data_IF_960897960270
#
_entry.id   IF_960897960270
#
_cell.length_a   1.000
_cell.length_b   1.000
_cell.length_c   1.000
_cell.angle_alpha   90.00
_cell.angle_beta   90.00
_cell.angle_gamma   90.00
#
_symmetry.space_group_name_H-M   'P 1'
#
loop_
_entity.id
_entity.type
_entity.pdbx_description
1 polymer ?
#
# COMPACT_ATOMS: atom_id res chain seq x y z
N UNK A 1 -10.47 -1.03 -15.58
CA UNK A 1 -9.25 -0.50 -16.28
C UNK A 1 -8.00 -0.88 -16.55
N UNK A 2 -6.76 -0.91 -17.26
CA UNK A 2 -5.29 -1.68 -16.94
C UNK A 2 -4.64 -0.61 -16.33
N UNK A 3 -3.32 -0.61 -15.84
CA UNK A 3 -2.31 -0.15 -15.13
C UNK A 3 -2.01 0.42 -16.57
N UNK A 4 -1.42 2.09 -16.74
CA UNK A 4 -0.98 2.41 -17.55
C UNK A 4 0.34 3.07 -17.24
N UNK A 5 1.57 3.32 -18.18
CA UNK A 5 2.64 3.92 -17.99
C UNK A 5 2.38 5.86 -18.00
N UNK A 6 2.91 6.00 -16.64
CA UNK A 6 2.71 7.70 -16.39
C UNK A 6 1.81 7.93 -15.45
N UNK A 7 1.07 7.07 -15.25
CA UNK A 7 0.25 6.71 -13.74
C UNK A 7 0.11 7.37 -12.53
N UNK A 8 -0.48 7.79 -11.68
CA UNK A 8 0.21 8.34 -10.30
C UNK A 8 0.27 7.26 -9.32
N UNK A 9 1.10 7.10 -8.75
CA UNK A 9 0.75 5.29 -7.87
C UNK A 9 1.81 6.14 -6.30
N UNK A 10 1.07 5.39 -5.06
CA UNK A 10 1.37 4.54 -3.88
C UNK A 10 1.94 3.24 -4.52
N UNK A 11 3.27 3.41 -3.68
CA UNK A 11 4.25 2.10 -3.38
C UNK A 11 4.76 1.85 -2.17
N UNK A 12 4.01 1.26 -1.22
CA UNK A 12 5.00 1.25 0.40
C UNK A 12 5.40 -0.16 0.21
N UNK A 13 6.36 -0.79 0.52
CA UNK A 13 6.91 -1.69 0.94
C UNK A 13 7.56 -1.58 2.83
N UNK A 14 6.73 -2.35 3.72
CA UNK A 14 7.28 -2.40 5.30
C UNK A 14 7.31 -3.56 5.40
N UNK A 15 8.90 -3.94 6.18
CA UNK A 15 9.16 -4.75 6.85
C UNK A 15 9.10 -4.97 8.85
N UNK A 16 8.71 -6.07 8.60
CA UNK A 16 7.93 -5.89 9.82
C UNK A 16 8.22 -7.26 10.86
N UNK A 17 8.42 -7.73 12.07
CA UNK A 17 9.02 -8.85 12.74
C UNK A 17 7.48 -9.55 13.15
N UNK A 18 7.83 -11.08 13.00
CA UNK A 18 6.69 -11.92 13.01
C UNK A 18 5.72 -11.78 14.14
N UNK A 19 6.17 -11.11 15.39
CA UNK A 19 5.36 -10.77 16.37
C UNK A 19 4.68 -9.75 16.61
N UNK A 20 4.96 -8.95 15.35
CA UNK A 20 4.20 -7.25 15.13
C UNK A 20 3.34 -7.41 13.83
N UNK A 21 3.50 -8.63 13.07
CA UNK A 21 2.83 -8.93 11.68
C UNK A 21 1.46 -8.82 12.06
N UNK A 22 0.45 -9.13 12.74
CA UNK A 22 -1.01 -9.51 13.05
C UNK A 22 -1.32 -7.80 13.25
N UNK A 23 -0.46 -6.83 13.87
CA UNK A 23 -0.91 -5.67 14.54
C UNK A 23 -0.87 -4.71 13.11
N UNK A 24 0.37 -4.84 12.36
CA UNK A 24 0.52 -4.24 10.88
C UNK A 24 -0.75 -4.63 10.28
N UNK A 25 -1.18 -5.92 10.28
CA UNK A 25 -2.06 -6.74 8.99
C UNK A 25 -3.24 -5.77 9.51
N UNK A 26 -3.40 -5.59 11.02
CA UNK A 26 -4.86 -4.83 10.79
C UNK A 26 -4.88 -3.24 11.05
N UNK A 27 -3.86 -2.87 11.31
CA UNK A 27 -3.95 -1.61 10.74
C UNK A 27 -3.83 -1.17 9.57
N UNK A 28 -3.60 -2.04 8.41
CA UNK A 28 -3.43 -1.96 6.83
C UNK A 28 -5.07 -2.61 6.71
N UNK A 29 -5.89 -3.31 7.64
CA UNK A 29 -7.14 -3.92 7.39
C UNK A 29 -7.79 -2.96 7.87
N UNK A 30 -7.88 -1.90 8.56
CA UNK A 30 -8.18 -0.51 8.68
C UNK A 30 -8.07 0.31 7.62
N UNK A 31 -6.97 0.89 6.85
CA UNK A 31 -6.96 1.63 5.60
C UNK A 31 -7.76 0.89 4.57
N UNK A 32 -7.71 -0.04 4.27
CA UNK A 32 -8.43 -1.19 3.21
C UNK A 32 -10.02 -1.12 3.84
N UNK A 33 -10.77 -0.44 4.56
CA UNK A 33 -11.84 -0.33 4.61
C UNK A 33 -12.20 1.30 4.26
N UNK A 34 -11.47 2.07 4.96
CA UNK A 34 -11.12 3.00 4.68
C UNK A 34 -11.25 3.18 2.44
N UNK A 35 -10.33 2.90 2.14
CA UNK A 35 -9.98 2.62 1.02
C UNK A 35 -11.48 2.29 0.22
N UNK A 36 -12.13 1.48 0.35
CA UNK A 36 -13.40 1.20 0.00
C UNK A 36 -14.73 1.66 0.24
N UNK A 37 -14.43 2.92 1.13
CA UNK A 37 -15.14 3.88 1.20
C UNK A 37 -15.16 5.04 0.80
N UNK A 38 -13.69 5.45 0.60
CA UNK A 38 -13.10 6.29 -0.12
C UNK A 38 -13.13 6.34 -1.75
N UNK A 39 -12.91 5.03 -1.85
CA UNK A 39 -12.49 5.02 -3.66
C UNK A 39 -13.46 4.00 -4.17
N UNK A 40 -12.89 4.04 -5.46
CA UNK A 40 -13.66 2.79 -6.54
C UNK A 40 -12.76 2.92 -7.73
N UNK A 41 -13.34 1.38 -8.60
CA UNK A 41 -13.09 1.57 -9.61
C UNK A 41 -13.57 2.06 -10.81
N UNK A 42 -15.19 2.40 -10.52
CA UNK A 42 -15.45 3.12 -11.53
C UNK A 42 -15.78 4.99 -11.07
N UNK A 43 -16.30 5.57 -11.85
CA UNK A 43 -16.21 7.14 -11.41
C UNK A 43 -17.07 8.03 -10.07
N UNK A 44 -17.45 7.03 -9.05
CA UNK A 44 -18.29 7.48 -8.20
C UNK A 44 -17.75 7.83 -7.10
N UNK A 45 -16.19 7.35 -6.58
CA UNK A 45 -15.88 8.02 -5.83
C UNK A 45 -14.13 8.69 -6.40
N UNK A 46 -13.22 8.26 -5.21
CA UNK A 46 -11.66 8.70 -5.86
C UNK A 46 -11.89 7.27 -6.34
N UNK A 47 -11.34 7.52 -7.97
CA UNK A 47 -10.91 6.76 -9.05
C UNK A 47 -9.96 6.01 -9.27
N UNK A 48 -9.63 4.94 -8.71
CA UNK A 48 -8.51 4.30 -8.70
C UNK A 48 -8.53 3.13 -9.65
N UNK A 49 -7.62 2.76 -11.18
CA UNK A 49 -7.12 1.73 -11.45
C UNK A 49 -7.27 0.11 -10.83
N UNK A 50 -6.68 0.19 -9.41
CA UNK A 50 -5.84 -0.94 -9.28
C UNK A 50 -5.73 -0.61 -7.10
N UNK A 51 -6.04 -1.45 -6.26
CA UNK A 51 -5.37 -1.76 -5.13
C UNK A 51 -5.67 -2.63 -4.79
N UNK A 52 -4.45 -3.04 -4.23
CA UNK A 52 -4.01 -4.31 -3.60
C UNK A 52 -2.87 -4.32 -2.24
N UNK A 53 -2.98 -5.24 -2.08
CA UNK A 53 -2.22 -5.23 -0.41
C UNK A 53 -1.77 -7.00 -0.68
N UNK A 54 -0.73 -6.84 -0.61
CA UNK A 54 0.19 -8.75 -0.37
C UNK A 54 0.85 -8.56 0.66
N UNK A 55 1.03 -9.89 1.37
CA UNK A 55 2.62 -10.02 2.31
C UNK A 55 3.22 -11.39 1.78
N UNK A 56 4.20 -11.82 2.74
CA UNK A 56 5.16 -12.37 2.68
C UNK A 56 6.08 -12.96 3.70
N UNK A 57 6.35 -14.09 4.28
CA UNK A 57 7.61 -14.00 5.03
C UNK A 57 8.60 -13.54 4.38
N UNK A 58 9.40 -12.98 4.90
CA UNK A 58 11.24 -12.73 4.26
C UNK A 58 11.91 -14.19 4.19
N UNK A 59 11.99 -14.13 2.73
CA UNK A 59 13.27 -15.00 2.86
C UNK A 59 14.65 -14.93 3.08
N UNK A 60 15.28 -15.52 3.28
CA UNK A 60 16.78 -15.72 4.04
C UNK A 60 17.60 -15.72 2.16
N UNK A 61 17.35 -16.30 1.76
CA UNK A 61 17.17 -15.79 -0.06
C UNK A 61 16.52 -16.15 -0.81
N UNK A 62 15.93 -14.61 -1.94
CA UNK A 62 14.79 -14.95 -2.23
C UNK A 62 14.90 -15.58 -4.13
N UNK A 63 16.59 -16.20 -4.35
CA UNK A 63 16.69 -17.35 -4.88
C UNK A 63 16.21 -18.34 -5.05
N UNK A 64 16.28 -19.00 -3.39
CA UNK A 64 16.06 -19.97 -3.01
C UNK A 64 15.34 -20.34 -1.30
N UNK A 65 13.88 -20.10 -1.84
CA UNK A 65 12.74 -20.71 -0.50
C UNK A 65 13.27 -21.59 0.54
N UNK A 66 14.19 -22.72 -0.01
CA UNK A 66 14.48 -23.99 0.70
C UNK A 66 15.16 -23.37 1.89
N UNK A 67 16.35 -22.07 2.25
CA UNK A 67 17.02 -21.94 2.75
C UNK A 67 16.29 -21.07 4.32
N UNK A 68 15.02 -21.05 3.89
CA UNK A 68 14.22 -20.34 5.12
C UNK A 68 13.84 -19.11 5.00
N UNK A 69 13.47 -18.64 6.13
CA UNK A 69 12.72 -17.17 6.48
C UNK A 69 13.74 -16.54 7.85
N UNK A 70 13.72 -15.42 7.50
CA UNK A 70 14.54 -14.14 8.29
C UNK A 70 13.59 -13.89 9.77
N UNK A 71 11.98 -14.26 9.66
CA UNK A 71 11.24 -14.42 10.93
C UNK A 71 11.04 -12.92 10.84
N UNK A 72 10.78 -11.88 9.99
CA UNK A 72 10.46 -11.03 9.33
C UNK A 72 9.04 -11.35 8.39
N UNK A 73 7.96 -10.54 8.15
CA UNK A 73 7.04 -10.07 7.66
C UNK A 73 7.02 -9.08 6.25
N UNK A 74 7.50 -9.25 5.34
CA UNK A 74 7.13 -7.94 4.63
C UNK A 74 5.88 -7.66 3.97
N UNK A 75 5.36 -6.44 3.97
CA UNK A 75 4.31 -6.07 3.08
C UNK A 75 4.11 -5.36 2.20
N UNK A 76 3.35 -5.34 0.83
CA UNK A 76 3.44 -4.22 -0.27
C UNK A 76 1.73 -3.29 -0.11
N UNK A 77 1.59 -2.11 -0.27
CA UNK A 77 0.40 -2.02 -0.32
C UNK A 77 0.78 -0.99 -1.54
N UNK A 78 -0.29 -0.81 -2.70
CA UNK A 78 -0.45 -0.43 -4.13
C UNK A 78 -1.71 -0.03 -4.68
N UNK A 79 -1.47 1.01 -4.80
CA UNK A 79 -2.53 2.13 -5.23
C UNK A 79 -2.05 2.67 -6.47
N UNK A 80 -3.10 2.66 -7.46
CA UNK A 80 -2.67 3.47 -9.00
C UNK A 80 -3.98 3.95 -9.16
N UNK A 81 -3.74 4.94 -9.57
CA UNK A 81 -4.93 6.35 -9.95
C UNK A 81 -5.41 6.56 -11.26
N UNK A 82 -6.75 6.89 -11.53
CA UNK A 82 -6.71 6.99 -13.05
C UNK A 82 -6.76 8.58 -13.13
N UNK A 83 -7.05 9.35 -12.65
CA UNK A 83 -6.64 10.84 -12.49
C UNK A 83 -4.91 11.19 -11.70
N UNK A 84 -4.59 11.64 -12.57
CA UNK A 84 -3.13 12.89 -11.97
C UNK A 84 -3.61 13.54 -10.78
N UNK A 85 -4.62 13.78 -10.30
CA UNK A 85 -5.35 15.08 -9.42
C UNK A 85 -5.24 13.91 -7.95
N UNK A 86 -5.23 12.43 -8.72
CA UNK A 86 -5.81 11.32 -7.49
C UNK A 86 -5.42 11.10 -6.12
N UNK A 87 -3.66 11.54 -6.30
CA UNK A 87 -3.01 11.63 -4.84
C UNK A 87 -3.24 13.02 -4.09
N UNK A 88 -3.60 13.73 -4.79
CA UNK A 88 -4.28 15.18 -4.02
C UNK A 88 -5.29 14.61 -3.28
N UNK A 89 -6.61 14.29 -4.12
CA UNK A 89 -7.53 13.91 -3.45
C UNK A 89 -7.63 12.76 -2.35
N UNK A 90 -6.60 11.87 -2.79
CA UNK A 90 -6.37 10.50 -1.67
C UNK A 90 -5.95 11.11 -0.14
N UNK A 91 -4.99 12.28 -0.75
CA UNK A 91 -4.18 13.32 0.73
C UNK A 91 -5.20 13.65 1.51
N UNK A 92 -5.86 14.90 0.64
CA UNK A 92 -6.82 15.33 1.45
C UNK A 92 -7.90 14.89 1.75
N UNK A 93 -8.59 13.83 1.71
CA UNK A 93 -9.47 12.75 2.17
C UNK A 93 -8.37 11.97 3.77
N UNK A 94 -7.47 12.01 3.42
CA UNK A 94 -6.72 11.20 4.62
C UNK A 94 -6.63 12.20 5.37
N UNK A 95 -6.64 13.31 5.78
CA UNK A 95 -6.51 14.20 7.12
C UNK A 95 -7.42 14.66 7.77
N UNK A 96 -8.86 14.15 7.00
CA UNK A 96 -10.09 13.72 7.73
C UNK A 96 -10.51 12.70 8.70
N UNK A 97 -9.79 11.63 7.64
CA UNK A 97 -9.80 10.32 8.65
C UNK A 97 -9.60 10.09 9.47
N UNK A 98 -9.79 9.62 10.68
CA UNK A 98 -9.87 9.58 12.55
C UNK A 98 -8.43 8.47 12.56
N UNK A 99 -8.47 7.49 11.92
CA UNK A 99 -7.54 6.74 11.97
C UNK A 99 -6.38 6.87 11.46
N UNK A 100 -5.70 7.70 10.64
CA UNK A 100 -4.81 8.66 9.79
C UNK A 100 -3.40 8.91 10.32
N UNK A 101 -3.80 9.33 11.72
CA UNK A 101 -1.76 9.23 12.75
C UNK A 101 -2.16 8.07 12.88
N UNK A 102 -2.69 6.63 13.22
CA UNK A 102 -2.23 5.55 13.45
C UNK A 102 -1.89 4.57 12.25
N UNK A 103 -1.92 5.29 11.21
CA UNK A 103 -1.98 4.16 10.19
C UNK A 103 -0.61 5.23 9.58
N UNK A 104 -0.45 6.21 9.17
CA UNK A 104 1.08 6.42 9.51
C UNK A 104 2.05 6.66 10.02
N UNK A 105 1.49 6.22 11.66
CA UNK A 105 2.44 5.74 12.04
C UNK A 105 3.23 4.12 11.63
N UNK A 106 2.18 3.76 11.32
CA UNK A 106 2.82 1.64 11.13
C UNK A 106 3.71 2.24 9.98
N UNK A 107 3.51 3.28 9.02
CA UNK A 107 4.01 3.59 7.73
C UNK A 107 5.57 3.68 8.22
N UNK A 108 5.67 5.01 9.11
CA UNK A 108 6.84 5.63 9.61
C UNK A 108 7.49 5.03 10.29
N UNK A 109 6.89 3.53 10.94
CA UNK A 109 7.57 2.69 12.06
C UNK A 109 8.06 1.34 11.50
N UNK A 110 7.41 0.91 10.60
CA UNK A 110 7.40 -0.16 9.82
C UNK A 110 7.94 -0.29 7.97
N UNK A 111 8.20 1.25 7.53
CA UNK A 111 8.24 0.94 6.22
C UNK A 111 9.97 1.51 6.07
N UNK A 112 10.03 0.48 4.80
CA UNK A 112 11.80 0.12 4.56
C UNK A 112 11.26 1.25 2.89
N UNK A 113 10.47 0.69 1.89
CA UNK A 113 10.09 1.29 0.63
C UNK A 113 9.08 2.62 0.44
N UNK A 114 9.05 3.73 0.38
CA UNK A 114 8.17 4.65 0.35
C UNK A 114 7.88 5.72 -0.72
N UNK A 115 7.46 4.83 -2.09
CA UNK A 115 6.85 5.50 -3.41
C UNK A 115 5.77 6.56 -3.28
N UNK A 116 5.87 7.04 -2.86
CA UNK A 116 5.07 8.67 -2.28
C UNK A 116 4.78 9.57 -3.92
N UNK A 117 3.85 9.83 -4.31
CA UNK A 117 3.29 10.66 -5.46
C UNK A 117 4.01 10.14 -6.73
N UNK A 118 4.29 8.71 -6.79
CA UNK A 118 5.02 8.18 -7.92
C UNK A 118 5.03 8.19 -8.87
N UNK A 119 5.34 7.98 -10.01
CA UNK A 119 4.71 7.26 -11.58
C UNK A 119 5.11 5.54 -11.49
N UNK A 120 3.80 5.05 -12.49
CA UNK A 120 4.01 3.86 -13.06
C UNK A 120 4.78 4.03 -14.24
N UNK A 121 6.38 3.02 -14.01
CA UNK A 121 7.21 3.36 -15.02
C UNK A 121 6.95 2.60 -16.38
N UNK A 122 6.24 1.10 -15.64
CA UNK A 122 6.03 0.17 -16.95
C UNK A 122 4.81 -0.42 -16.25
N UNK A 123 4.52 -1.10 -17.61
CA UNK A 123 3.05 -2.18 -17.32
C UNK A 123 3.26 -2.96 -18.39
N UNK A 124 2.02 -4.04 -18.44
CA UNK A 124 1.73 -4.85 -19.81
C UNK A 124 0.30 -4.32 -20.38
#
# INVERSE_FOLDING_TARGET
MTVLNGQKTFNFGLKVSADKADEVEAAIRVHAAWMRETHSYDDSKIQLVHYYVAKSDELVNAADPAEGTTGNVVFSINEVYVHPDGIGQHLEQAQVWPDFPTFFQTLTTYGEVMVTNGDVIETL
#
